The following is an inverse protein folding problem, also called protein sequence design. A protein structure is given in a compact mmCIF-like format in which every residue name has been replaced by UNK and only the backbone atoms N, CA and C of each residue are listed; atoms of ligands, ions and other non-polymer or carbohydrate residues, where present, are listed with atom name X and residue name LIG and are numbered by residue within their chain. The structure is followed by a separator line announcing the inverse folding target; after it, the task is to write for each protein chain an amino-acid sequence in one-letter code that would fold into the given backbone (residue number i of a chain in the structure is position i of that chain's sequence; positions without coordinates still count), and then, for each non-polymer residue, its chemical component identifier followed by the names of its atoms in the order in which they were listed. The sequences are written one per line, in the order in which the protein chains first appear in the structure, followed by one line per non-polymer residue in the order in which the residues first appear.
data_IF_303037489372
#
_entry.id   IF_303037489372
#
_cell.length_a   1.000
_cell.length_b   1.000
_cell.length_c   1.000
_cell.angle_alpha   90.00
_cell.angle_beta   90.00
_cell.angle_gamma   90.00
#
_symmetry.space_group_name_H-M   'P 1'
#
loop_
_entity.id
_entity.type
_entity.pdbx_description
1 polymer ?
#
# COMPACT_ATOMS: atom_id res chain seq x y z
N UNK A 1 -26.57 15.82 2.73
CA UNK A 1 -25.58 16.07 3.21
C UNK A 1 -25.41 14.89 4.50
N UNK A 2 -26.79 15.17 5.35
CA UNK A 2 -26.35 14.51 6.45
C UNK A 2 -26.93 12.55 5.99
N UNK A 3 -27.83 12.30 5.22
CA UNK A 3 -28.30 10.58 5.12
C UNK A 3 -26.91 10.57 4.29
N UNK A 4 -25.78 11.38 3.44
CA UNK A 4 -24.89 10.47 2.74
C UNK A 4 -23.45 10.56 3.67
N UNK A 5 -23.17 11.28 5.17
CA UNK A 5 -22.35 10.97 5.99
C UNK A 5 -22.91 9.54 6.78
N UNK A 6 -24.07 9.73 7.07
CA UNK A 6 -24.82 8.65 7.74
C UNK A 6 -23.95 7.42 7.10
N UNK A 7 -24.71 7.38 5.71
CA UNK A 7 -24.55 5.91 5.20
C UNK A 7 -23.08 5.33 4.75
N UNK A 8 -22.51 6.57 4.85
CA UNK A 8 -20.63 6.44 4.92
C UNK A 8 -20.22 6.00 5.89
N UNK A 9 -20.57 6.46 7.08
CA UNK A 9 -19.97 6.19 8.24
C UNK A 9 -20.74 4.54 9.15
N UNK A 10 -21.96 4.37 8.43
CA UNK A 10 -22.21 2.91 8.72
C UNK A 10 -21.41 1.86 8.25
N UNK A 11 -21.21 2.48 6.56
CA UNK A 11 -20.38 1.59 5.77
C UNK A 11 -19.08 1.17 6.15
N UNK A 12 -18.23 1.96 6.53
CA UNK A 12 -16.98 2.15 7.40
C UNK A 12 -17.12 1.35 8.74
N UNK A 13 -18.02 1.56 9.52
CA UNK A 13 -18.60 1.05 10.48
C UNK A 13 -18.13 -1.27 10.47
N UNK A 14 -19.46 -1.22 9.63
CA UNK A 14 -19.55 -2.34 8.92
C UNK A 14 -18.04 -3.22 8.23
N UNK A 15 -17.60 -2.34 7.61
CA UNK A 15 -15.90 -2.51 7.16
C UNK A 15 -15.02 -3.26 8.22
N UNK A 16 -15.14 -2.28 9.31
CA UNK A 16 -14.04 -2.27 10.14
C UNK A 16 -14.39 -3.29 11.80
N UNK A 17 -15.70 -3.23 11.95
CA UNK A 17 -16.39 -4.47 12.46
C UNK A 17 -16.61 -6.06 11.83
N UNK A 18 -16.12 -6.24 10.63
CA UNK A 18 -16.86 -7.24 10.09
C UNK A 18 -17.84 -8.21 10.72
N UNK A 19 -19.13 -7.87 10.63
CA UNK A 19 -19.91 -8.82 12.26
C UNK A 19 -20.06 -10.45 11.62
N UNK A 20 -20.25 -11.34 12.24
CA UNK A 20 -19.89 -12.44 11.71
C UNK A 20 -19.02 -13.12 10.61
N UNK A 21 -18.12 -12.31 10.28
CA UNK A 21 -17.44 -12.85 9.35
C UNK A 21 -17.59 -12.03 7.56
N UNK A 22 -18.71 -11.12 7.95
CA UNK A 22 -19.29 -10.22 6.48
C UNK A 22 -18.15 -9.76 6.24
N UNK A 23 -17.45 -10.51 4.67
CA UNK A 23 -16.14 -9.89 4.27
C UNK A 23 -16.28 -8.10 3.57
N UNK A 24 -15.57 -7.71 3.68
CA UNK A 24 -14.89 -5.80 3.45
C UNK A 24 -15.90 -5.55 2.18
N UNK A 25 -15.73 -6.51 0.98
CA UNK A 25 -16.42 -6.04 -0.22
C UNK A 25 -18.15 -6.16 -0.23
N UNK A 26 -18.28 -7.31 0.74
CA UNK A 26 -19.90 -7.32 0.88
C UNK A 26 -20.09 -6.09 1.89
N UNK A 27 -19.76 -5.57 2.74
CA UNK A 27 -20.04 -4.62 4.10
C UNK A 27 -19.97 -3.33 2.91
N UNK A 28 -18.51 -2.87 1.96
CA UNK A 28 -18.90 -1.83 0.96
C UNK A 28 -20.38 -1.46 -0.11
N UNK A 29 -20.47 -3.20 -0.46
CA UNK A 29 -21.53 -3.15 -1.78
C UNK A 29 -23.16 -3.33 -1.13
N UNK A 30 -23.37 -3.22 0.55
CA UNK A 30 -24.41 -2.96 1.29
C UNK A 30 -24.23 -1.80 1.48
N UNK A 31 -23.55 -0.89 1.21
CA UNK A 31 -23.78 0.57 1.87
C UNK A 31 -23.92 1.22 0.69
N UNK A 32 -23.06 0.67 -0.60
CA UNK A 32 -23.39 1.32 -2.10
C UNK A 32 -25.21 1.28 -2.20
N UNK A 33 -25.26 0.00 -2.10
CA UNK A 33 -27.09 -0.46 -2.02
C UNK A 33 -28.01 0.25 -1.12
N UNK A 34 -27.25 0.55 -0.21
CA UNK A 34 -28.65 1.98 0.72
C UNK A 34 -28.03 3.33 0.08
N UNK A 35 -27.02 3.59 -0.31
CA UNK A 35 -26.65 5.04 -1.10
C UNK A 35 -27.61 4.89 -2.66
N UNK A 36 -27.72 4.44 -3.10
CA UNK A 36 -28.69 3.87 -4.26
C UNK A 36 -29.83 3.92 -3.61
N UNK A 37 -30.49 3.13 -2.54
CA UNK A 37 -31.49 3.43 -2.47
C UNK A 37 -32.15 4.67 -1.68
N UNK A 38 -31.21 5.54 -0.95
CA UNK A 38 -31.81 6.69 -0.50
C UNK A 38 -31.20 7.68 -1.45
N UNK A 39 -31.39 7.67 -2.71
CA UNK A 39 -30.72 8.46 -4.06
C UNK A 39 -29.51 9.30 -3.40
N UNK A 40 -28.65 8.77 -2.72
CA UNK A 40 -27.11 9.46 -2.43
C UNK A 40 -26.49 9.85 -3.57
N UNK A 41 -26.94 8.55 -4.39
CA UNK A 41 -25.78 7.89 -5.56
C UNK A 41 -26.90 7.60 -6.71
N UNK A 42 -26.70 7.68 -7.83
CA UNK A 42 -27.60 7.39 -9.00
C UNK A 42 -26.86 6.28 -9.82
N UNK A 43 -27.57 5.58 -10.20
CA UNK A 43 -27.20 4.73 -11.54
C UNK A 43 -26.26 5.28 -12.43
N UNK A 44 -26.07 6.44 -12.71
CA UNK A 44 -25.67 7.35 -13.83
C UNK A 44 -24.14 7.13 -13.29
N UNK A 45 -24.27 7.40 -12.07
CA UNK A 45 -22.71 7.71 -11.09
C UNK A 45 -21.77 6.54 -11.54
N UNK A 46 -22.58 5.09 -11.94
CA UNK A 46 -21.62 3.65 -11.45
C UNK A 46 -20.85 3.73 -12.16
N UNK A 47 -21.12 4.22 -13.67
CA UNK A 47 -20.20 4.11 -15.18
C UNK A 47 -18.99 4.97 -14.65
N UNK A 48 -19.19 6.23 -14.01
CA UNK A 48 -17.98 7.15 -13.47
C UNK A 48 -17.20 7.16 -12.66
N UNK A 49 -17.83 6.18 -11.82
CA UNK A 49 -16.90 5.22 -11.02
C UNK A 49 -16.46 4.36 -11.35
N UNK A 50 -16.69 3.57 -12.44
CA UNK A 50 -15.78 2.22 -12.79
C UNK A 50 -14.65 3.08 -13.84
N UNK A 51 -15.11 4.02 -14.24
CA UNK A 51 -14.25 4.76 -15.17
C UNK A 51 -12.57 5.52 -14.66
N UNK A 52 -12.82 5.34 -13.42
CA UNK A 52 -12.16 6.37 -12.32
C UNK A 52 -11.11 4.39 -11.98
N UNK A 53 -11.73 4.01 -11.42
CA UNK A 53 -10.90 2.78 -11.21
C UNK A 53 -10.48 1.66 -11.85
N UNK A 54 -11.34 1.38 -12.86
CA UNK A 54 -11.10 -0.19 -13.72
C UNK A 54 -9.29 -0.42 -13.81
N UNK A 55 -8.60 0.94 -14.45
CA UNK A 55 -7.32 0.99 -14.71
C UNK A 55 -6.59 0.07 -13.75
N UNK A 56 -6.85 1.20 -12.40
CA UNK A 56 -6.35 1.11 -10.68
C UNK A 56 -6.34 -0.70 -10.43
N UNK A 57 -7.74 -1.04 -10.53
CA UNK A 57 -8.35 -2.46 -10.14
C UNK A 57 -7.91 -3.19 -11.02
N UNK A 58 -7.85 -3.72 -11.85
CA UNK A 58 -7.12 -4.59 -12.96
C UNK A 58 -5.58 -4.66 -12.98
N UNK A 59 -5.16 -3.43 -13.14
CA UNK A 59 -3.44 -3.58 -12.40
C UNK A 59 -3.21 -4.20 -11.26
N UNK A 60 -4.12 -3.79 -9.95
CA UNK A 60 -3.64 -4.33 -9.00
C UNK A 60 -3.94 -6.06 -8.42
N UNK A 61 -5.15 -6.00 -9.20
CA UNK A 61 -4.73 -7.76 -9.21
C UNK A 61 -4.21 -8.56 -9.91
N UNK A 62 -3.62 -8.27 -11.12
CA UNK A 62 -2.45 -8.21 -11.98
C UNK A 62 -0.96 -8.56 -11.30
N UNK A 63 -0.82 -7.56 -10.35
CA UNK A 63 0.37 -7.48 -9.37
C UNK A 63 0.37 -8.61 -8.50
N UNK A 64 -1.01 -8.71 -8.08
CA UNK A 64 -1.09 -9.52 -6.64
C UNK A 64 -0.94 -10.79 -7.24
N UNK A 65 -1.22 -11.41 -8.16
CA UNK A 65 -1.13 -12.73 -8.94
C UNK A 65 0.25 -12.88 -9.13
N UNK A 66 0.49 -12.36 -9.76
CA UNK A 66 2.59 -12.06 -9.84
C UNK A 66 3.09 -12.01 -8.82
N UNK A 67 2.79 -11.49 -7.35
CA UNK A 67 3.18 -11.41 -6.55
C UNK A 67 3.41 -12.98 -5.71
N UNK A 68 1.65 -13.49 -5.42
CA UNK A 68 1.31 -15.13 -5.19
C UNK A 68 2.30 -15.87 -5.74
N UNK A 69 2.11 -15.61 -6.94
CA UNK A 69 3.32 -16.48 -8.22
C UNK A 69 4.52 -16.85 -7.52
N UNK A 70 5.36 -15.71 -7.51
CA UNK A 70 6.51 -15.31 -6.82
C UNK A 70 6.72 -15.74 -5.72
N UNK A 71 5.88 -16.01 -4.33
CA UNK A 71 5.77 -16.64 -3.45
C UNK A 71 5.75 -18.10 -3.60
N UNK A 72 4.43 -18.32 -3.99
CA UNK A 72 5.15 -19.99 -4.65
C UNK A 72 5.66 -21.07 -5.43
N UNK A 73 6.57 -19.80 -5.49
CA UNK A 73 7.94 -19.87 -6.33
C UNK A 73 9.05 -20.20 -5.13
N UNK A 74 9.13 -19.49 -4.02
CA UNK A 74 10.35 -19.29 -2.84
C UNK A 74 10.68 -18.24 -3.53
N UNK A 75 10.98 -17.39 -4.27
CA UNK A 75 10.94 -15.44 -4.48
C UNK A 75 11.92 -15.00 -3.28
N UNK A 76 10.44 -14.84 -2.67
CA UNK A 76 10.90 -13.58 -1.45
C UNK A 76 11.39 -14.83 -0.02
N UNK A 77 11.18 -15.51 -0.09
CA UNK A 77 11.56 -16.70 0.93
C UNK A 77 13.54 -16.68 0.52
N UNK A 78 13.74 -17.31 -0.88
CA UNK A 78 14.86 -17.16 -1.25
C UNK A 78 15.53 -15.57 -0.86
N UNK A 79 14.96 -14.62 -1.33
CA UNK A 79 15.49 -12.99 -0.86
C UNK A 79 15.87 -12.76 0.62
N UNK A 80 14.56 -12.85 1.32
CA UNK A 80 14.70 -12.72 2.95
C UNK A 80 16.05 -13.30 3.19
N UNK A 81 16.01 -14.74 3.00
CA UNK A 81 17.62 -15.96 3.67
C UNK A 81 18.85 -14.86 2.94
N UNK A 82 19.07 -14.35 1.64
CA UNK A 82 20.16 -14.07 1.44
C UNK A 82 20.35 -12.88 2.01
N UNK A 83 19.37 -12.03 2.07
CA UNK A 83 19.51 -10.68 3.04
C UNK A 83 19.83 -10.96 4.63
N UNK A 84 19.31 -12.49 5.17
CA UNK A 84 20.18 -12.53 6.35
C UNK A 84 21.63 -12.90 6.69
N UNK A 85 21.49 -13.52 5.20
CA UNK A 85 23.47 -13.87 5.24
C UNK A 85 24.60 -12.79 4.91
N UNK A 86 23.74 -11.55 4.46
CA UNK A 86 24.29 -10.31 4.52
C UNK A 86 24.60 -9.47 6.09
N UNK A 87 23.75 -9.88 6.95
CA UNK A 87 24.05 -9.35 7.74
C UNK A 87 25.41 -9.61 8.62
N UNK A 88 25.59 -11.23 8.22
CA UNK A 88 26.76 -11.73 8.69
C UNK A 88 27.08 -11.89 10.39
N UNK A 89 25.89 -12.22 10.88
CA UNK A 89 25.88 -12.20 12.01
C UNK A 89 25.63 -10.98 13.14
N UNK A 90 25.48 -9.67 12.41
CA UNK A 90 25.48 -8.67 13.08
C UNK A 90 23.56 -8.79 13.18
N UNK A 91 22.66 -8.34 14.47
CA UNK A 91 21.40 -8.21 14.46
C UNK A 91 20.78 -6.95 13.73
N UNK A 92 21.86 -5.33 14.16
CA UNK A 92 21.47 -4.42 13.72
C UNK A 92 21.63 -4.67 11.68
N UNK A 93 22.35 -4.93 11.12
CA UNK A 93 22.66 -5.09 9.97
C UNK A 93 21.12 -5.85 9.32
N UNK A 94 21.01 -7.12 10.13
CA UNK A 94 19.50 -7.88 9.81
C UNK A 94 18.92 -7.04 9.53
N UNK A 95 17.98 -6.35 10.69
CA UNK A 95 17.08 -5.68 10.88
C UNK A 95 17.33 -4.44 9.89
N UNK A 96 18.31 -3.43 9.23
CA UNK A 96 18.36 -2.84 8.26
C UNK A 96 18.06 -3.20 6.73
N UNK A 97 18.62 -4.61 6.76
CA UNK A 97 18.79 -4.95 5.10
C UNK A 97 17.08 -5.60 5.51
N UNK A 98 16.80 -6.12 6.04
CA UNK A 98 15.16 -6.86 6.00
C UNK A 98 14.17 -5.67 5.65
N UNK A 99 14.16 -4.48 6.62
CA UNK A 99 13.74 -3.12 6.42
C UNK A 99 13.99 -2.68 4.64
N UNK A 100 15.27 -3.04 4.45
CA UNK A 100 15.12 -2.34 2.73
C UNK A 100 14.90 -3.20 1.96
N UNK A 101 14.53 -4.51 2.09
CA UNK A 101 14.13 -5.94 1.40
C UNK A 101 12.85 -5.59 1.27
N UNK A 102 11.91 -5.12 2.54
CA UNK A 102 10.27 -4.79 2.64
C UNK A 102 10.13 -3.46 1.83
N UNK A 103 11.43 -2.51 2.09
CA UNK A 103 10.89 -1.61 0.98
C UNK A 103 11.44 -1.72 -0.58
N UNK A 104 12.03 -2.38 -1.22
CA UNK A 104 12.12 -2.60 -2.28
C UNK A 104 10.89 -3.65 -2.90
N UNK A 105 10.59 -4.70 -2.07
CA UNK A 105 8.93 -5.50 -2.29
C UNK A 105 7.71 -5.00 -2.32
N UNK A 106 7.90 -3.84 -1.35
CA UNK A 106 6.76 -2.91 -1.49
C UNK A 106 6.81 -1.63 -2.56
N UNK A 107 8.12 -1.47 -2.74
CA UNK A 107 8.34 -0.21 -4.63
C UNK A 107 7.54 -1.16 -5.63
N UNK A 108 8.07 -2.59 -5.77
CA UNK A 108 8.18 -3.34 -7.30
C UNK A 108 6.59 -3.98 -6.92
N UNK A 109 5.89 -4.38 -6.18
CA UNK A 109 4.98 -5.13 -5.66
C UNK A 109 3.94 -4.27 -5.01
N UNK A 110 2.50 -4.67 -5.18
CA UNK A 110 1.46 -4.10 -4.38
C UNK A 110 1.49 -4.18 -2.56
N UNK A 111 1.58 -2.43 -1.70
CA UNK A 111 2.23 -3.04 -0.47
C UNK A 111 1.51 -4.01 0.06
N UNK A 112 -0.12 -4.19 0.20
CA UNK A 112 -0.93 -4.94 1.01
C UNK A 112 -0.06 -6.54 0.57
N UNK A 113 0.61 -6.85 -0.68
CA UNK A 113 1.17 -8.25 -0.98
C UNK A 113 2.08 -7.96 0.07
N UNK A 114 3.14 -7.19 -0.38
CA UNK A 114 5.01 -7.33 0.44
C UNK A 114 4.62 -7.50 2.00
N UNK A 115 3.17 -6.67 2.71
CA UNK A 115 3.33 -7.00 4.30
C UNK A 115 2.76 -8.27 4.52
N UNK A 116 1.49 -8.47 3.68
CA UNK A 116 1.31 -10.56 3.88
C UNK A 116 2.34 -11.57 3.89
N UNK A 117 2.82 -11.38 2.63
CA UNK A 117 3.88 -12.16 2.02
C UNK A 117 5.31 -12.11 2.26
N UNK A 118 5.44 -11.06 3.28
CA UNK A 118 6.93 -11.36 3.94
C UNK A 118 7.35 -11.27 5.82
N UNK A 119 5.62 -11.16 5.95
CA UNK A 119 5.61 -10.95 7.11
C UNK A 119 5.67 -12.58 7.50
N UNK A 120 5.19 -13.67 7.19
CA UNK A 120 5.59 -15.19 7.67
C UNK A 120 6.69 -15.78 7.72
N UNK A 121 7.36 -14.97 6.12
CA UNK A 121 8.39 -15.64 5.72
C UNK A 121 9.68 -14.90 6.90
N UNK A 122 9.73 -13.55 7.56
CA UNK A 122 10.30 -13.06 8.54
C UNK A 122 9.97 -13.66 9.75
N UNK A 123 8.79 -14.19 10.34
CA UNK A 123 8.40 -14.48 11.61
C UNK A 123 8.95 -16.21 11.66
N UNK A 124 8.90 -17.36 10.53
CA UNK A 124 9.71 -18.29 10.31
C UNK A 124 11.33 -18.35 10.44
N UNK A 125 12.00 -17.27 9.60
CA UNK A 125 13.30 -16.81 9.81
C UNK A 125 13.93 -16.69 11.40
N UNK A 126 13.15 -15.95 12.28
CA UNK A 126 13.75 -14.89 13.70
C UNK A 126 12.91 -16.58 14.21
N UNK A 127 12.24 -17.02 14.16
CA UNK A 127 12.36 -18.34 14.85
C UNK A 127 12.99 -19.23 14.83
N UNK A 128 13.76 -19.79 14.08
CA UNK A 128 15.03 -20.49 13.07
C UNK A 128 15.97 -19.76 13.83
N UNK A 129 16.04 -18.55 14.04
CA UNK A 129 17.51 -18.06 14.40
C UNK A 129 16.77 -17.33 16.08
N UNK A 130 16.11 -18.23 16.58
CA UNK A 130 15.75 -17.96 17.79
C UNK A 130 15.72 -16.30 18.86
N UNK A 131 15.27 -15.88 18.10
CA UNK A 131 15.33 -14.76 18.58
C UNK A 131 14.40 -14.42 19.48
N UNK A 132 13.90 -13.48 20.55
CA UNK A 132 13.59 -13.16 21.79
C UNK A 132 12.35 -12.70 21.15
N UNK A 133 10.65 -12.52 21.96
CA UNK A 133 9.70 -12.47 21.47
C UNK A 133 9.85 -10.48 21.03
N UNK A 134 10.70 -9.75 21.93
CA UNK A 134 10.67 -8.47 21.62
C UNK A 134 11.43 -7.92 20.69
N UNK A 135 12.26 -8.55 20.22
CA UNK A 135 12.99 -9.17 18.96
C UNK A 135 12.72 -9.09 17.77
N UNK A 136 11.93 -10.52 17.87
CA UNK A 136 10.54 -10.77 17.20
C UNK A 136 9.49 -9.37 16.48
N UNK A 137 9.03 -8.94 17.46
CA UNK A 137 7.68 -7.96 17.57
C UNK A 137 8.50 -6.92 16.68
N UNK A 138 10.21 -6.32 16.96
CA UNK A 138 10.71 -5.18 16.35
C UNK A 138 10.75 -5.88 15.27
N UNK A 139 10.88 -6.18 14.54
CA UNK A 139 11.44 -7.45 12.83
C UNK A 139 9.91 -6.88 12.44
N UNK A 140 9.20 -7.41 12.49
CA UNK A 140 7.65 -7.60 12.44
C UNK A 140 7.24 -6.39 12.27
N UNK A 141 7.34 -5.21 13.05
CA UNK A 141 6.68 -3.86 13.25
C UNK A 141 7.47 -3.41 12.19
N UNK A 142 9.32 -3.38 12.31
CA UNK A 142 9.60 -2.80 11.03
C UNK A 142 9.20 -3.12 9.65
N UNK A 143 8.95 -4.66 9.31
CA UNK A 143 8.21 -5.08 8.13
C UNK A 143 7.32 -4.66 7.29
N UNK A 144 6.15 -4.72 8.91
CA UNK A 144 4.86 -4.06 8.47
C UNK A 144 5.18 -2.27 8.24
N UNK A 145 5.51 -1.60 8.78
CA UNK A 145 5.79 -0.08 8.71
C UNK A 145 6.50 0.64 7.60
N UNK A 146 7.15 -0.33 6.73
CA UNK A 146 8.53 -0.17 5.44
C UNK A 146 7.00 -0.74 4.51
N UNK A 147 5.95 -1.41 4.19
CA UNK A 147 5.68 -2.12 3.16
C UNK A 147 4.49 -0.82 2.97
N UNK A 148 4.46 0.74 3.36
CA UNK A 148 3.78 1.19 3.48
C UNK A 148 4.37 2.81 2.94
N UNK A 149 5.38 2.95 4.33
CA UNK A 149 6.25 4.18 4.02
C UNK A 149 6.92 3.79 2.78
N UNK A 150 7.19 2.69 2.26
CA UNK A 150 8.06 2.65 1.01
C UNK A 150 7.15 2.20 -0.41
N UNK A 151 5.75 2.60 -0.30
CA UNK A 151 5.36 1.91 -1.79
C UNK A 151 5.05 3.26 -2.39
N UNK A 152 5.72 4.13 -2.25
CA UNK A 152 5.24 5.90 -2.74
C UNK A 152 6.24 5.88 -4.72
N UNK A 153 7.21 5.39 -4.46
CA UNK A 153 8.06 5.47 -5.61
C UNK A 153 7.26 5.58 -7.33
N UNK A 154 6.21 4.14 -7.38
CA UNK A 154 5.70 4.02 -8.95
C UNK A 154 4.75 4.01 -9.04
N UNK A 155 4.05 4.62 -9.98
CA UNK A 155 2.62 3.89 -10.03
C UNK A 155 1.98 2.97 -9.54
N UNK A 156 2.45 1.76 -10.05
CA UNK A 156 2.61 0.39 -9.54
C UNK A 156 2.69 -0.26 -8.28
N UNK A 157 3.10 0.75 -7.33
CA UNK A 157 3.94 0.26 -6.00
C UNK A 157 2.39 -0.06 -5.19
N UNK A 158 1.33 0.63 -5.38
CA UNK A 158 0.10 0.96 -4.27
C UNK A 158 -1.43 1.34 -5.19
N UNK A 159 -2.20 0.54 -4.78
CA UNK A 159 -3.95 1.34 -5.39
C UNK A 159 -3.72 2.47 -5.33
N UNK A 160 -3.61 3.41 -4.20
CA UNK A 160 -3.99 4.73 -3.84
C UNK A 160 -2.97 5.60 -5.23
N UNK A 161 -1.96 5.14 -5.16
CA UNK A 161 -0.83 5.82 -6.58
C UNK A 161 -1.56 5.55 -7.88
N UNK A 162 -2.12 4.42 -8.05
CA UNK A 162 -2.64 3.75 -9.34
C UNK A 162 -4.08 5.03 -9.54
N UNK A 163 -4.82 5.05 -8.16
CA UNK A 163 -6.09 5.52 -8.98
C UNK A 163 -5.81 7.06 -8.95
N UNK A 164 -4.98 7.76 -8.04
CA UNK A 164 -4.35 9.37 -8.25
C UNK A 164 -3.45 9.73 -9.30
N UNK A 165 -3.08 8.68 -9.72
CA UNK A 165 -1.97 9.35 -11.76
C UNK A 165 -3.12 8.93 -12.82
N UNK A 166 -4.12 8.18 -12.78
CA UNK A 166 -4.99 8.15 -13.62
C UNK A 166 -6.24 8.80 -13.68
N UNK A 167 -6.51 9.28 -11.83
CA UNK A 167 -7.61 10.24 -11.92
C UNK A 167 -6.88 11.98 -12.85
N UNK A 168 -5.89 11.96 -12.53
CA UNK A 168 -5.01 13.32 -12.72
C UNK A 168 -4.77 13.36 -13.63
N UNK A 169 -4.37 12.22 -14.70
CA UNK A 169 -3.52 11.88 -15.87
C UNK A 169 -2.33 12.03 -15.93
N UNK A 170 -1.74 11.93 -14.72
CA UNK A 170 -0.43 11.91 -14.51
C UNK A 170 0.83 10.68 -14.81
N UNK A 171 1.32 10.92 -15.92
CA UNK A 171 2.12 9.73 -16.77
C UNK A 171 3.22 9.05 -15.65
N UNK A 172 3.10 7.76 -15.79
CA UNK A 172 4.35 6.85 -15.21
C UNK A 172 5.40 7.52 -14.82
N UNK A 173 6.05 8.11 -15.92
CA UNK A 173 7.52 8.81 -16.11
C UNK A 173 7.60 10.35 -14.89
N UNK A 174 6.65 10.96 -15.13
CA UNK A 174 6.21 12.04 -14.54
C UNK A 174 6.03 11.78 -12.58
N UNK A 175 5.42 10.57 -12.27
CA UNK A 175 5.01 10.43 -11.17
C UNK A 175 6.36 9.57 -10.46
N UNK A 176 7.21 8.90 -11.64
CA UNK A 176 8.33 8.29 -10.84
C UNK A 176 9.20 9.31 -10.83
N UNK A 177 9.85 10.38 -11.74
CA UNK A 177 10.16 11.62 -11.20
C UNK A 177 10.51 12.65 -9.89
N UNK A 178 9.12 12.37 -9.88
CA UNK A 178 9.00 13.07 -8.38
C UNK A 178 9.28 12.42 -6.96
N UNK A 179 8.36 11.08 -7.07
CA UNK A 179 8.27 10.61 -5.85
C UNK A 179 9.34 9.59 -5.59
N UNK A 180 10.12 8.62 -6.59
CA UNK A 180 11.32 8.08 -6.76
C UNK A 180 12.24 8.70 -5.47
N UNK A 181 12.53 10.03 -5.45
CA UNK A 181 13.40 10.99 -4.80
C UNK A 181 12.85 10.74 -3.57
N UNK A 182 11.26 11.40 -3.52
CA UNK A 182 10.59 11.47 -1.84
C UNK A 182 10.56 10.01 -1.73
N UNK A 183 10.38 8.96 -1.95
CA UNK A 183 10.16 7.67 -1.38
C UNK A 183 11.52 7.21 -0.68
N UNK A 184 12.65 8.01 -1.33
CA UNK A 184 14.52 7.70 -0.64
C UNK A 184 14.58 8.37 0.48
N UNK A 185 13.71 9.37 0.84
CA UNK A 185 13.56 10.10 1.71
C UNK A 185 12.69 9.60 2.72
N UNK A 186 11.86 9.07 2.38
CA UNK A 186 10.72 8.38 3.01
C UNK A 186 11.56 7.31 3.80
N UNK A 187 11.82 6.30 3.11
CA UNK A 187 12.50 5.27 3.34
C UNK A 187 13.44 5.29 4.60
N UNK A 188 14.90 6.27 4.27
CA UNK A 188 15.62 6.81 4.89
C UNK A 188 15.09 7.26 6.16
N UNK A 189 14.13 7.77 6.39
CA UNK A 189 13.52 8.81 7.40
C UNK A 189 12.62 7.24 8.31
N UNK A 190 11.87 6.72 7.76
CA UNK A 190 11.54 5.02 8.07
C UNK A 190 12.45 4.44 8.98
N UNK A 191 13.76 4.18 8.04
CA UNK A 191 14.82 2.90 8.90
C UNK A 191 15.18 4.05 10.28
N UNK A 192 15.50 5.02 10.35
CA UNK A 192 15.98 5.46 10.91
C UNK A 192 15.51 5.50 12.01
N UNK A 193 14.35 6.16 12.27
CA UNK A 193 13.34 6.19 13.14
C UNK A 193 13.03 4.90 13.57
N UNK A 194 12.80 3.56 12.91
CA UNK A 194 12.78 2.43 13.18
C UNK A 194 14.05 1.84 14.28
N UNK A 195 15.17 2.20 13.61
CA UNK A 195 16.46 1.69 14.67
C UNK A 195 16.85 2.67 15.69
N UNK A 196 15.80 3.41 15.72
CA UNK A 196 16.16 4.57 17.24
C UNK A 196 15.40 3.99 17.80
N UNK A 197 13.80 3.58 17.12
CA UNK A 197 12.98 3.20 18.21
C UNK A 197 13.07 1.60 19.23
N UNK A 198 13.47 0.66 18.21
CA UNK A 198 13.53 -0.69 18.42
C UNK A 198 15.36 -0.97 19.41
N UNK A 199 16.15 0.13 19.14
CA UNK A 199 17.45 -0.45 19.28
C UNK A 199 17.94 -0.64 20.59
N UNK A 200 16.94 -0.76 21.59
CA UNK A 200 16.77 -2.14 22.41
C UNK A 200 16.36 -3.21 22.20
N UNK A 201 15.70 -3.56 21.31
CA UNK A 201 15.35 -5.04 21.12
C UNK A 201 15.64 -5.75 20.32
N UNK A 202 16.54 -5.44 19.05
CA UNK A 202 17.19 -5.45 17.88
C UNK A 202 18.50 -6.08 18.95
N UNK A 203 18.77 -7.32 18.42
CA UNK A 203 20.10 -8.22 19.07
C UNK A 203 21.08 -7.83 18.62
N UNK A 204 22.12 -8.11 18.96
CA UNK A 204 23.46 -7.11 19.21
C UNK A 204 23.59 -8.45 17.87
N UNK A 205 24.07 -9.82 18.01
CA UNK A 205 24.18 -11.05 17.32
C UNK A 205 23.79 -11.70 16.66
N UNK A 206 23.73 -12.72 16.01
CA UNK A 206 23.02 -14.04 15.58
C UNK A 206 23.35 -15.00 14.64
N UNK A 207 23.12 -16.17 14.58
CA UNK A 207 24.71 -17.24 13.92
C UNK A 207 23.35 -17.43 12.27
N UNK A 208 23.86 -16.75 11.15
CA UNK A 208 23.32 -17.09 10.00
C UNK A 208 23.47 -18.55 9.47
N UNK A 209 24.35 -19.33 10.43
CA UNK A 209 24.39 -20.98 9.74
C UNK A 209 23.01 -21.98 10.67
N UNK A 210 22.42 -21.49 11.29
CA UNK A 210 20.72 -21.59 11.40
C UNK A 210 20.07 -21.61 10.78
N UNK A 211 20.36 -20.90 9.74
CA UNK A 211 18.90 -20.57 8.55
C UNK A 211 19.81 -21.51 7.28
N UNK A 212 18.36 -21.76 6.54
CA UNK A 212 18.84 -22.94 5.32
C UNK A 212 19.38 -21.97 4.15
N UNK A 213 20.22 -22.71 3.39
CA UNK A 213 20.44 -22.49 2.01
C UNK A 213 19.59 -21.60 1.18
N UNK A 214 20.02 -20.67 0.64
CA UNK A 214 18.45 -19.59 0.07
C UNK A 214 18.39 -20.20 -0.88
N UNK A 215 18.86 -21.46 -1.67
CA UNK A 215 18.72 -22.17 -2.81
C UNK A 215 17.26 -22.98 -2.47
N UNK A 216 17.49 -23.56 -1.17
CA UNK A 216 16.62 -24.47 -0.71
C UNK A 216 14.92 -24.09 -0.72
N UNK A 217 14.91 -22.44 -0.30
CA UNK A 217 13.99 -21.71 -0.73
C UNK A 217 12.88 -21.67 -2.43
N UNK A 218 13.78 -21.98 -3.33
CA UNK A 218 13.41 -22.09 -4.77
C UNK A 218 12.73 -23.52 -4.98
N UNK A 219 11.55 -23.21 -5.14
CA UNK A 219 10.26 -24.71 -5.26
C UNK A 219 9.91 -24.89 -6.53
N UNK A 220 10.41 -23.65 -7.81
CA UNK A 220 10.05 -23.85 -9.08
C UNK A 220 10.57 -23.05 -9.55
N UNK A 221 12.07 -23.44 -9.78
CA UNK A 221 12.86 -22.63 -10.90
C UNK A 221 12.41 -21.97 -11.94
N UNK A 222 11.63 -22.44 -13.03
CA UNK A 222 10.94 -22.25 -14.19
C UNK A 222 9.83 -20.65 -13.90
N UNK A 223 9.01 -21.01 -12.98
CA UNK A 223 8.43 -19.44 -12.47
C UNK A 223 9.63 -18.88 -11.47
N UNK A 224 10.32 -18.96 -11.12
CA UNK A 224 11.67 -18.35 -9.86
C UNK A 224 12.11 -17.05 -11.41
N UNK A 225 12.94 -18.06 -12.38
CA UNK A 225 13.63 -17.52 -12.94
C UNK A 225 12.68 -16.47 -14.10
N UNK A 226 11.34 -17.05 -14.65
CA UNK A 226 10.52 -16.45 -15.36
C UNK A 226 10.42 -14.82 -14.48
N UNK A 227 10.01 -14.81 -13.53
CA UNK A 227 9.41 -13.73 -12.23
C UNK A 227 10.72 -12.86 -12.89
N UNK A 228 12.16 -12.68 -12.88
CA UNK A 228 12.61 -11.89 -13.13
C UNK A 228 12.38 -11.10 -14.00
N UNK A 229 12.26 -11.83 -15.08
CA UNK A 229 12.21 -11.64 -16.84
C UNK A 229 11.04 -10.83 -16.54
N UNK A 230 9.79 -11.10 -16.12
CA UNK A 230 8.30 -10.77 -15.92
C UNK A 230 8.21 -9.40 -15.00
N UNK A 231 9.24 -9.01 -14.20
CA UNK A 231 9.40 -7.92 -13.24
C UNK A 231 10.19 -6.81 -14.20
N UNK A 232 11.10 -6.79 -15.42
CA UNK A 232 12.01 -6.01 -15.66
C UNK A 232 10.91 -6.05 -16.98
N UNK A 233 10.17 -7.00 -17.75
CA UNK A 233 9.13 -6.21 -18.72
C UNK A 233 8.12 -5.60 -18.38
N UNK A 234 7.63 -6.02 -16.82
CA UNK A 234 6.65 -5.26 -16.40
C UNK A 234 7.06 -3.55 -16.01
N UNK A 235 8.40 -3.46 -15.58
CA UNK A 235 9.34 -2.09 -15.72
C UNK A 235 9.18 -1.22 -16.36
N UNK A 236 10.01 -1.90 -18.14
CA UNK A 236 10.29 -1.46 -18.98
C UNK A 236 8.93 -1.27 -19.95
N UNK A 237 8.15 -1.88 -19.47
CA UNK A 237 6.78 -1.82 -20.46
C UNK A 237 5.96 -0.14 -19.50
N UNK A 238 6.10 -0.28 -18.17
CA UNK A 238 5.72 0.97 -17.82
C UNK A 238 6.44 2.28 -18.25
N UNK A 239 7.11 2.12 -18.06
CA UNK A 239 7.94 3.48 -18.67
C UNK A 239 8.10 3.55 -19.91
N UNK A 240 8.39 2.19 -21.10
CA UNK A 240 8.05 2.28 -22.48
C UNK A 240 6.90 2.67 -23.14
N UNK A 241 5.85 2.11 -22.27
CA UNK A 241 4.44 1.84 -23.36
C UNK A 241 3.29 2.67 -22.93
N UNK A 242 3.20 2.96 -21.41
CA UNK A 242 2.16 3.68 -21.07
C UNK A 242 2.35 5.36 -21.39
N UNK A 243 3.51 5.83 -22.07
CA UNK A 243 3.14 6.93 -22.69
C UNK A 243 3.12 6.85 -24.43
N UNK A 244 2.90 5.72 -24.46
CA UNK A 244 2.21 5.34 -26.05
C UNK A 244 0.49 5.74 -25.45
N UNK A 245 -0.20 5.47 -24.49
CA UNK A 245 -1.06 5.49 -24.43
C UNK A 245 -1.89 4.01 -23.80
N UNK A 246 -1.05 3.05 -23.63
CA UNK A 246 -1.33 1.77 -23.11
C UNK A 246 -1.57 2.09 -21.76
N UNK A 247 -2.51 1.27 -21.36
CA UNK A 247 -2.99 1.35 -19.76
C UNK A 247 -2.18 0.28 -19.04
N UNK A 248 -1.67 0.78 -17.62
CA UNK A 248 -0.61 -0.15 -16.89
C UNK A 248 -1.87 -1.35 -16.79
N UNK A 249 -2.90 -1.49 -16.65
CA UNK A 249 -3.17 -2.83 -16.16
C UNK A 249 -3.07 -3.77 -17.19
N UNK A 250 -3.13 -3.45 -18.44
CA UNK A 250 -2.83 -4.08 -20.06
C UNK A 250 -1.39 -4.89 -19.74
N UNK A 251 -0.57 -3.50 -19.60
CA UNK A 251 0.83 -4.19 -19.21
C UNK A 251 0.99 -5.53 -18.30
N UNK A 252 0.58 -4.83 -17.11
CA UNK A 252 0.73 -5.71 -15.95
C UNK A 252 -0.36 -7.33 -16.23
N UNK A 253 -1.03 -7.17 -16.92
CA UNK A 253 -2.06 -8.46 -17.27
C UNK A 253 -1.54 -8.98 -18.20
N UNK A 254 -0.71 -8.83 -18.92
CA UNK A 254 0.36 -9.40 -19.80
C UNK A 254 1.13 -10.26 -19.16
N UNK A 255 1.66 -9.17 -18.35
CA UNK A 255 3.07 -10.04 -17.26
C UNK A 255 2.36 -10.87 -15.88
N UNK A 256 1.00 -10.83 -15.92
CA UNK A 256 0.62 -11.69 -14.80
C UNK A 256 0.01 -12.93 -16.16
N UNK A 257 -0.23 -13.00 -17.33
CA UNK A 257 -0.66 -13.82 -18.05
C UNK A 257 0.45 -14.99 -18.57
N UNK A 258 1.65 -14.07 -18.36
CA UNK A 258 2.90 -14.88 -19.08
C UNK A 258 3.48 -15.86 -17.84
N UNK A 259 3.35 -15.42 -16.69
CA UNK A 259 4.09 -15.50 -15.33
C UNK A 259 3.02 -16.95 -14.97
N UNK A 260 1.99 -16.77 -15.07
CA UNK A 260 1.09 -18.22 -14.96
C UNK A 260 1.25 -19.10 -16.10
N UNK A 261 1.09 -18.30 -17.17
CA UNK A 261 1.19 -19.60 -18.37
C UNK A 261 2.88 -20.34 -17.65
N UNK A 262 3.62 -19.74 -17.59
CA UNK A 262 5.08 -21.22 -16.99
C UNK A 262 4.77 -21.71 -15.76
N UNK A 263 4.30 -20.80 -14.81
CA UNK A 263 3.57 -21.92 -13.72
C UNK A 263 2.98 -22.86 -13.79
N UNK A 264 1.60 -22.25 -14.73
CA UNK A 264 0.88 -23.86 -14.88
C UNK A 264 1.22 -25.04 -15.97
N UNK A 265 2.39 -24.53 -16.85
CA UNK A 265 3.26 -25.84 -17.55
C UNK A 265 4.35 -26.36 -16.37
N UNK A 266 4.50 -25.98 -15.28
CA UNK A 266 5.82 -26.70 -14.73
C UNK A 266 5.21 -27.83 -13.44
N UNK A 267 3.50 -27.09 -13.67
CA UNK A 267 2.96 -28.55 -12.48
C UNK A 267 3.25 -28.28 -11.17
N UNK A 268 4.04 -27.76 -10.47
CA UNK A 268 4.35 -28.02 -9.27
C UNK A 268 3.81 -26.51 -8.43
N UNK A 269 3.02 -25.28 -9.15
CA UNK A 269 2.11 -24.31 -8.46
C UNK A 269 0.90 -24.54 -8.72
N UNK A 270 -0.16 -24.78 -8.17
CA UNK A 270 -1.43 -24.49 -8.65
C UNK A 270 -1.99 -23.08 -8.66
N UNK A 271 -2.01 -23.12 -10.30
CA UNK A 271 -2.10 -21.65 -10.34
C UNK A 271 -4.21 -21.65 -10.25
N UNK A 272 -4.68 -22.55 -10.31
CA UNK A 272 -6.39 -22.56 -9.32
C UNK A 272 -6.17 -22.09 -7.77
N UNK A 273 -5.11 -22.43 -6.82
CA UNK A 273 -5.19 -21.69 -6.27
C UNK A 273 -4.57 -20.41 -6.13
N UNK A 274 -3.67 -20.38 -6.88
CA UNK A 274 -3.60 -18.64 -7.25
C UNK A 274 -4.25 -17.81 -6.95
N UNK A 275 -5.19 -18.13 -8.20
CA UNK A 275 -5.85 -17.40 -9.30
C UNK A 275 -7.78 -17.00 -7.55
N UNK A 276 -7.80 -18.38 -6.91
CA UNK A 276 -8.52 -18.32 -6.02
C UNK A 276 -8.81 -17.50 -4.42
N UNK A 277 -6.72 -17.43 -4.31
CA UNK A 277 -6.47 -16.70 -3.05
C UNK A 277 -6.16 -14.77 -3.43
N UNK A 278 -6.15 -14.86 -5.17
CA UNK A 278 -6.05 -13.79 -5.13
C UNK A 278 -7.36 -12.65 -4.49
N UNK A 279 -7.09 -11.30 -4.45
CA UNK A 279 -8.12 -10.27 -3.39
C UNK A 279 -9.39 -9.82 -4.05
N UNK A 280 -9.82 -10.79 -4.26
CA UNK A 280 -11.79 -10.35 -5.30
C UNK A 280 -12.12 -9.72 -4.13
N UNK A 281 -11.99 -9.97 -2.86
CA UNK A 281 -12.94 -9.02 -1.63
C UNK A 281 -12.51 -7.17 -1.97
N UNK A 282 -11.20 -7.52 -2.59
CA UNK A 282 -10.74 -5.88 -2.10
C UNK A 282 -11.30 -5.38 -3.51
N UNK A 283 -11.49 -6.01 -4.62
CA UNK A 283 -12.06 -5.38 -5.94
C UNK A 283 -13.55 -4.74 -5.62
N UNK A 284 -14.17 -5.71 -5.29
CA UNK A 284 -15.67 -5.54 -4.92
C UNK A 284 -15.85 -4.40 -3.63
N UNK A 285 -14.88 -4.50 -2.75
CA UNK A 285 -14.70 -3.03 -1.67
C UNK A 285 -14.70 -2.22 -2.40
N UNK A 286 -13.56 -2.15 -3.59
CA UNK A 286 -13.16 -0.69 -3.63
C UNK A 286 -14.36 -0.27 -4.44
N UNK A 287 -14.98 -1.18 -5.68
CA UNK A 287 -16.32 -0.36 -6.36
C UNK A 287 -17.09 0.37 -5.30
N UNK A 288 -17.59 -0.42 -4.15
CA UNK A 288 -18.58 -0.56 -3.64
C UNK A 288 -18.42 1.00 -3.19
N UNK A 289 -17.22 1.08 -1.78
CA UNK A 289 -16.73 2.44 -1.14
C UNK A 289 -16.73 3.67 -2.05
N UNK A 290 -16.02 3.49 -3.14
CA UNK A 290 -15.81 4.37 -3.76
C UNK A 290 -17.28 4.61 -4.66
N UNK A 291 -18.72 3.88 -4.65
CA UNK A 291 -19.50 4.64 -4.82
C UNK A 291 -20.18 5.64 -3.59
N UNK A 292 -20.08 4.50 -2.45
CA UNK A 292 -20.40 5.58 -1.25
C UNK A 292 -19.41 6.70 -1.26
N UNK A 293 -18.60 6.85 -0.95
CA UNK A 293 -17.86 8.14 -1.19
C UNK A 293 -18.03 8.98 -2.56
N UNK A 294 -18.36 8.99 -3.39
CA UNK A 294 -18.93 9.31 -4.58
C UNK A 294 -20.31 10.17 -4.12
N UNK A 295 -21.15 9.54 -3.16
CA UNK A 295 -22.46 9.65 -2.95
C UNK A 295 -21.93 11.18 -1.52
N UNK A 296 -20.83 11.04 -0.91
CA UNK A 296 -20.21 12.25 -0.33
C UNK A 296 -20.05 14.00 -0.94
N UNK A 297 -19.70 13.16 -2.22
CA UNK A 297 -19.48 14.15 -3.58
C UNK A 297 -20.83 14.91 -3.79
N UNK A 298 -21.82 13.97 -4.62
CA UNK A 298 -22.79 14.59 -4.49
C UNK A 298 -23.46 15.60 -3.42
N UNK A 299 -23.24 15.09 -2.51
CA UNK A 299 -23.93 15.93 -0.72
C UNK A 299 -23.10 17.18 -0.59
N UNK A 300 -22.30 17.72 -1.35
CA UNK A 300 -21.37 19.26 -1.06
C UNK A 300 -20.09 18.79 -0.50
N UNK A 301 -19.29 17.33 0.31
CA UNK A 301 -18.73 17.25 1.11
C UNK A 301 -17.71 17.60 0.48
N UNK A 302 -16.71 17.46 -0.43
CA UNK A 302 -15.90 17.88 -1.38
C UNK A 302 -15.60 19.07 -1.65
N UNK A 303 -16.55 19.90 -1.37
CA UNK A 303 -16.71 21.20 -1.76
C UNK A 303 -16.59 21.86 -0.49
N UNK A 304 -16.11 21.70 0.62
CA UNK A 304 -15.92 22.05 1.89
C UNK A 304 -14.67 21.72 1.90
N UNK A 305 -14.24 20.59 1.74
CA UNK A 305 -12.78 20.37 2.02
C UNK A 305 -11.97 20.86 1.22
N UNK A 306 -12.41 20.93 -0.48
CA UNK A 306 -11.66 21.65 -1.33
C UNK A 306 -11.47 23.91 -0.78
N UNK A 307 -12.58 23.89 0.37
CA UNK A 307 -12.79 25.22 0.73
C UNK A 307 -10.70 25.57 1.87
N UNK A 308 -11.14 24.04 2.39
CA UNK A 308 -9.81 24.31 3.07
C UNK A 308 -8.21 23.99 2.46
N UNK A 309 -8.84 22.89 1.12
CA UNK A 309 -7.33 23.02 0.53
C UNK A 309 -6.86 24.30 -0.18
N UNK A 310 -7.84 25.27 -0.47
CA UNK A 310 -7.68 26.40 -1.54
C UNK A 310 -6.56 27.54 -0.55
N UNK A 311 -7.05 27.40 0.80
CA UNK A 311 -6.23 27.78 2.21
C UNK A 311 -5.41 27.37 2.24
N UNK A 312 -4.62 25.67 2.15
CA UNK A 312 -3.66 25.69 2.16
C UNK A 312 -2.54 25.98 0.86
N UNK A 313 -3.18 25.97 -0.46
CA UNK A 313 -3.02 26.35 -1.84
C UNK A 313 -2.15 27.53 -1.12
N UNK A 314 -2.88 28.72 -0.76
CA UNK A 314 -2.44 30.13 -0.82
C UNK A 314 -0.96 30.16 0.35
N UNK A 315 -0.24 29.06 0.58
CA UNK A 315 0.72 29.43 1.36
C UNK A 315 1.66 28.58 0.16
N UNK A 316 1.40 28.71 -0.56
CA UNK A 316 2.49 27.94 -2.35
C UNK A 316 2.36 26.40 -2.22
N UNK A 317 3.53 26.15 -2.64
CA UNK A 317 3.72 24.33 -2.73
C UNK A 317 4.22 23.87 -1.06
N UNK A 318 4.55 24.36 -0.29
CA UNK A 318 5.10 23.78 0.96
C UNK A 318 3.04 23.74 1.91
N UNK A 319 2.76 24.85 1.95
CA UNK A 319 1.37 24.79 2.53
C UNK A 319 0.79 24.01 1.71
N UNK A 320 0.46 23.64 0.58
CA UNK A 320 -0.39 22.66 -0.08
C UNK A 320 0.17 21.20 0.12
N UNK A 321 1.44 21.13 0.42
CA UNK A 321 2.04 19.47 0.63
C UNK A 321 1.38 19.08 1.61
N UNK A 322 2.29 20.56 2.48
CA UNK A 322 2.05 19.90 4.36
C UNK A 322 0.44 19.88 4.32
N UNK A 323 -0.33 20.62 4.06
CA UNK A 323 -1.52 20.76 4.62
C UNK A 323 -2.30 19.46 4.16
N UNK A 324 -2.54 19.71 2.76
CA UNK A 324 -3.04 18.73 2.48
C UNK A 324 -2.20 16.75 2.87
N UNK A 325 -1.50 16.99 2.96
CA UNK A 325 -1.10 15.80 3.22
C UNK A 325 -1.23 15.28 4.76
N UNK A 326 -1.00 15.92 5.29
CA UNK A 326 -1.06 16.48 7.36
C UNK A 326 -2.97 15.52 7.43
N UNK A 327 -3.77 16.99 6.48
CA UNK A 327 -5.02 16.51 6.22
C UNK A 327 -5.49 15.09 6.05
N UNK A 328 -4.89 14.39 4.69
CA UNK A 328 -5.21 13.24 4.09
C UNK A 328 -4.71 11.98 5.00
N UNK A 329 -3.45 12.23 5.63
CA UNK A 329 -3.33 11.30 6.90
C UNK A 329 -4.10 11.25 7.99
N UNK A 330 -4.75 12.28 8.72
CA UNK A 330 -5.98 12.52 9.84
C UNK A 330 -6.67 11.36 9.02
N UNK A 331 -7.51 11.88 7.98
CA UNK A 331 -8.62 11.46 7.55
C UNK A 331 -8.27 9.90 7.34
N UNK A 332 -7.40 9.46 7.13
CA UNK A 332 -6.80 7.90 6.42
C UNK A 332 -6.72 7.20 8.06
N UNK A 333 -6.03 7.80 8.61
CA UNK A 333 -6.17 7.00 9.98
C UNK A 333 -7.44 6.61 10.44
N UNK A 334 -8.50 7.39 10.33
CA UNK A 334 -9.86 7.33 10.47
C UNK A 334 -10.60 6.03 9.78
N UNK A 335 -10.47 6.70 8.50
CA UNK A 335 -11.19 6.46 7.14
C UNK A 335 -11.02 4.92 6.58
N UNK A 336 -9.96 4.53 6.72
CA UNK A 336 -9.17 3.98 5.69
C UNK A 336 -8.28 4.27 4.24
N UNK A 337 -7.59 4.30 3.62
CA UNK A 337 -6.45 4.76 3.10
C UNK A 337 -7.45 4.70 1.52
N UNK A 338 -8.18 3.88 1.04
CA UNK A 338 -8.69 3.76 -0.62
C UNK A 338 -9.96 4.98 0.08
N UNK A 339 -11.10 4.67 0.66
CA UNK A 339 -11.91 6.09 0.83
C UNK A 339 -11.20 7.60 0.65
N UNK A 340 -10.18 7.75 1.60
CA UNK A 340 -9.59 8.93 1.66
C UNK A 340 -8.86 9.47 0.85
N UNK A 341 -8.10 8.40 -0.16
CA UNK A 341 -7.55 8.98 -1.46
C UNK A 341 -8.59 9.65 -2.31
N UNK A 342 -9.78 8.98 -2.10
CA UNK A 342 -10.75 9.23 -3.67
C UNK A 342 -11.27 10.66 -3.12
N UNK A 343 -11.69 10.64 -1.83
CA UNK A 343 -12.37 11.90 -0.94
C UNK A 343 -11.17 13.39 -1.30
N UNK A 344 -9.79 13.09 -0.77
CA UNK A 344 -8.73 14.11 -1.31
C UNK A 344 -8.91 14.52 -2.91
N UNK A 345 -8.89 13.20 -3.94
CA UNK A 345 -9.35 13.62 -5.30
C UNK A 345 -9.61 14.38 -5.57
N UNK A 346 -10.98 13.90 -5.24
CA UNK A 346 -12.47 14.75 -6.03
C UNK A 346 -12.10 15.73 -5.12
N UNK A 347 -11.92 16.60 -3.88
CA UNK A 347 -11.75 17.95 -3.09
C UNK A 347 -10.47 18.73 -3.98
N UNK A 348 -8.88 17.99 -4.27
CA UNK A 348 -8.22 18.46 -4.95
C UNK A 348 -9.21 19.19 -6.47
N UNK A 349 -10.15 17.93 -7.23
CA UNK A 349 -10.60 18.55 -8.65
C UNK A 349 -11.22 19.54 -8.32
N UNK A 350 -12.07 19.76 -7.43
CA UNK A 350 -13.23 21.14 -6.96
C UNK A 350 -12.32 22.28 -6.73
N UNK A 351 -10.57 22.01 -6.08
CA UNK A 351 -10.17 23.28 -5.71
C UNK A 351 -9.72 24.11 -6.83
N UNK A 352 -9.36 25.24 -6.48
CA UNK A 352 -8.59 26.53 -7.32
C UNK A 352 -7.67 26.41 -7.33
N UNK A 353 -6.84 25.01 -7.25
CA UNK A 353 -5.45 25.40 -7.22
C UNK A 353 -5.13 24.78 -8.97
N UNK A 354 -3.80 25.51 -9.33
CA UNK A 354 -3.40 25.05 -10.47
C UNK A 354 -1.73 24.90 -10.65
N UNK A 355 -1.56 24.40 -11.52
CA UNK A 355 -0.03 23.81 -11.77
C UNK A 355 0.59 23.17 -11.08
N UNK A 356 1.98 23.67 -10.54
CA UNK A 356 2.73 22.96 -9.12
C UNK A 356 2.05 23.03 -8.18
N UNK A 357 1.62 23.65 -7.70
CA UNK A 357 0.56 23.64 -6.23
C UNK A 357 -0.46 22.78 -6.40
N UNK A 358 -1.21 22.72 -7.21
CA UNK A 358 -2.26 21.09 -7.53
C UNK A 358 -1.47 20.21 -7.76
N UNK A 359 -0.20 19.99 -8.07
CA UNK A 359 0.60 19.02 -8.36
C UNK A 359 0.97 18.38 -7.09
N UNK A 360 1.55 19.28 -6.10
CA UNK A 360 1.87 19.21 -4.71
C UNK A 360 1.11 18.96 -3.85
N UNK A 361 -0.52 19.10 -3.92
CA UNK A 361 -1.77 18.37 -3.58
C UNK A 361 -1.94 17.17 -3.90
N UNK A 362 -2.08 16.74 -4.86
CA UNK A 362 -2.09 15.46 -5.56
C UNK A 362 -0.93 14.46 -5.13
N UNK A 363 0.37 14.71 -5.24
CA UNK A 363 1.11 14.11 -4.34
C UNK A 363 1.05 13.73 -2.81
N UNK A 364 1.07 15.21 -2.10
CA UNK A 364 0.97 14.94 -0.69
C UNK A 364 -0.18 13.72 -0.54
N UNK A 365 -1.67 14.15 -1.23
CA UNK A 365 -3.06 13.48 -0.63
C UNK A 365 -2.57 11.69 -0.85
N UNK A 366 -1.59 11.44 -1.99
CA UNK A 366 -0.82 10.21 -1.73
C UNK A 366 -0.14 9.94 -0.61
N UNK A 367 0.98 10.42 -0.76
CA UNK A 367 1.69 10.12 0.71
C UNK A 367 1.07 10.38 2.07
N UNK A 368 -0.17 11.39 2.26
CA UNK A 368 -0.98 11.04 3.70
C UNK A 368 -2.02 10.06 3.23
N UNK A 369 -2.22 9.46 2.41
CA UNK A 369 -3.53 8.62 2.40
C UNK A 369 -2.52 7.20 2.61
N UNK A 370 -1.09 7.30 2.11
CA UNK A 370 -0.96 5.65 2.51
C UNK A 370 0.12 5.97 3.67
N UNK A 371 0.68 6.91 4.51
CA UNK A 371 1.56 6.80 5.76
C UNK A 371 0.69 7.15 6.92
N UNK A 372 -0.63 7.52 6.73
CA UNK A 372 -1.45 7.97 7.79
C UNK A 372 -2.02 6.56 8.55
N UNK A 373 -3.05 5.76 7.68
CA UNK A 373 -3.20 4.62 7.90
C UNK A 373 -1.86 4.22 9.29
N UNK A 374 -1.06 4.28 9.45
CA UNK A 374 -0.04 3.45 10.32
C UNK A 374 -0.37 3.67 11.53
N UNK A 375 -1.27 5.16 12.19
CA UNK A 375 -1.23 5.35 13.84
C UNK A 375 -2.07 4.61 13.83
N UNK A 376 -2.87 3.88 13.04
CA UNK A 376 -4.44 3.34 13.79
C UNK A 376 -4.03 1.78 13.10
N UNK A 377 -4.97 0.98 14.15
CA UNK A 377 -5.04 -0.44 13.36
C UNK A 377 -6.13 -0.19 12.18
N UNK A 378 -7.11 0.53 12.17
CA UNK A 378 -8.10 0.46 11.64
C UNK A 378 -7.84 1.19 9.77
N UNK A 379 -6.85 2.09 9.81
CA UNK A 379 -6.04 3.10 9.07
C UNK A 379 -6.15 1.68 7.72
N UNK A 380 -5.85 1.09 7.82
CA UNK A 380 -5.41 0.19 6.25
C UNK A 380 -6.22 -1.15 6.75
N UNK A 381 -6.70 -1.89 5.90
CA UNK A 381 -7.14 -3.01 5.29
C UNK A 381 -6.06 -4.35 5.57
N UNK A 382 -4.94 -3.74 4.84
CA UNK A 382 -3.61 -4.40 5.16
C UNK A 382 -3.14 -4.55 6.77
N UNK A 383 -3.08 -3.82 7.25
CA UNK A 383 -2.85 -3.84 8.54
C UNK A 383 -3.36 -4.53 9.35
N UNK A 384 -5.30 -4.35 9.18
CA UNK A 384 -6.37 -5.21 9.84
C UNK A 384 -6.04 -6.53 9.41
N UNK A 385 -5.38 -7.20 8.52
CA UNK A 385 -5.02 -8.72 7.93
C UNK A 385 -4.03 -8.78 8.52
N UNK A 386 -3.04 -8.32 8.66
CA UNK A 386 -1.61 -8.54 9.09
C UNK A 386 -1.38 -8.57 10.17
N UNK A 387 -1.90 -8.00 11.18
CA UNK A 387 -2.15 -8.39 12.68
C UNK A 387 -3.20 -9.75 12.71
N UNK A 388 -4.24 -9.93 11.96
CA UNK A 388 -4.87 -11.38 11.88
C UNK A 388 -3.51 -12.08 11.88
N UNK A 389 -2.67 -11.94 11.17
CA UNK A 389 -2.21 -13.13 10.41
C UNK A 389 -0.72 -12.98 11.57
N UNK A 390 -0.39 -12.16 12.73
CA UNK A 390 0.24 -12.54 13.61
C UNK A 390 -0.34 -12.56 14.37
N UNK A 391 -1.43 -12.92 14.83
CA UNK A 391 -2.57 -13.47 15.48
C UNK A 391 -2.20 -15.08 15.71
N UNK A 392 -2.66 -15.47 14.40
CA UNK A 392 -2.34 -17.06 14.12
C UNK A 392 -1.44 -17.46 13.99
N UNK A 393 -0.11 -16.72 14.46
CA UNK A 393 1.38 -16.92 14.83
C UNK A 393 1.83 -16.50 16.16
N UNK A 394 1.11 -16.60 17.24
CA UNK A 394 0.61 -16.35 18.55
C UNK A 394 1.43 -14.87 18.79
N UNK A 395 1.58 -13.90 18.15
CA UNK A 395 2.36 -12.97 18.25
C UNK A 395 0.88 -11.62 18.36
N UNK A 396 0.73 -10.92 19.53
CA UNK A 396 -0.33 -10.13 19.88
C UNK A 396 0.42 -8.95 20.51
N UNK A 397 -0.09 -8.09 19.29
CA UNK A 397 -0.14 -6.48 19.30
C UNK A 397 -1.73 -6.05 19.84
N UNK A 398 -1.82 -5.49 20.89
CA UNK A 398 -2.82 -4.56 21.58
C UNK A 398 -2.63 -3.34 20.77
N UNK A 399 -4.08 -2.40 20.55
CA UNK A 399 -4.24 -1.47 20.07
C UNK A 399 -3.60 -0.18 20.76
N UNK A 400 -4.03 -0.19 22.37
CA UNK A 400 -2.95 0.60 22.73
C UNK A 400 -1.43 0.99 22.40
N UNK A 401 -0.83 -0.29 22.13
CA UNK A 401 0.35 -0.18 21.77
C UNK A 401 0.73 0.13 20.70
N UNK A 402 -0.06 -0.44 19.57
CA UNK A 402 -0.01 -0.27 18.15
C UNK A 402 -0.27 1.42 17.67
N UNK A 403 -1.33 1.76 18.38
CA UNK A 403 -1.23 3.51 18.48
C UNK A 403 -0.40 4.40 18.96
N UNK A 404 0.25 3.95 19.77
CA UNK A 404 1.56 4.65 20.77
C UNK A 404 2.38 4.85 19.59
N UNK A 405 2.69 3.07 18.91
CA UNK A 405 3.78 3.06 18.08
C UNK A 405 3.95 3.50 16.65
N UNK A 406 2.38 3.54 16.63
CA UNK A 406 2.28 3.96 15.24
C UNK A 406 2.22 5.92 14.94
N UNK A 407 1.79 6.45 15.88
CA UNK A 407 2.38 7.77 15.92
C UNK A 407 3.64 8.32 16.46
N UNK A 408 4.76 7.33 17.09
CA UNK A 408 5.74 7.54 17.27
C UNK A 408 6.27 7.66 15.86
N UNK A 409 6.28 6.27 15.40
CA UNK A 409 6.98 6.01 14.31
C UNK A 409 6.45 7.11 12.62
N UNK A 410 5.36 7.22 12.45
CA UNK A 410 4.46 8.02 11.33
C UNK A 410 4.75 9.30 11.64
N UNK A 411 4.54 10.18 12.30
CA UNK A 411 4.32 11.09 12.19
C UNK A 411 6.10 11.92 11.94
N UNK A 412 6.87 11.49 12.33
CA UNK A 412 8.59 12.46 11.96
C UNK A 412 8.29 11.93 10.42
N UNK A 413 7.95 10.21 9.75
CA UNK A 413 8.09 10.28 8.89
C UNK A 413 7.42 10.64 7.49
N UNK A 414 6.07 10.84 8.06
CA UNK A 414 4.92 11.59 7.23
C UNK A 414 5.90 13.46 7.51
N UNK A 415 5.72 13.64 7.80
CA UNK A 415 6.42 15.02 7.98
C UNK A 415 7.74 15.48 7.33
N UNK A 416 8.49 14.55 7.19
CA UNK A 416 9.66 14.54 6.65
C UNK A 416 9.87 13.92 5.06
N UNK A 417 8.77 13.49 4.41
CA UNK A 417 8.46 13.17 3.61
C UNK A 417 7.54 14.02 2.46
N UNK A 418 6.96 14.70 3.35
CA UNK A 418 5.62 16.18 2.76
C UNK A 418 7.48 16.88 2.62
N UNK A 419 7.99 17.15 3.48
CA UNK A 419 9.35 18.30 3.27
C UNK A 419 10.17 17.74 1.69
N UNK A 420 10.11 16.55 1.66
CA UNK A 420 11.10 16.14 0.86
C UNK A 420 10.05 16.48 -0.76
N UNK A 421 9.27 16.44 -0.49
CA UNK A 421 7.85 16.42 -1.99
C UNK A 421 7.95 18.00 -2.03
N UNK A 422 7.52 18.85 -0.66
CA UNK A 422 7.41 20.24 -1.32
C UNK A 422 9.19 20.93 -2.08
N UNK A 423 10.34 20.59 -1.06
CA UNK A 423 11.73 20.60 -2.18
C UNK A 423 11.56 20.72 -3.61
N UNK A 424 11.41 19.00 -3.43
CA UNK A 424 11.10 18.35 -4.68
C UNK A 424 10.57 18.69 -5.84
N UNK A 425 9.36 19.71 -5.49
CA UNK A 425 8.61 20.52 -6.21
C UNK A 425 9.43 21.94 -6.60
N UNK A 426 9.50 22.78 -5.41
CA UNK A 426 9.92 23.60 -5.29
C UNK A 426 11.40 24.22 -6.66
N UNK A 427 11.96 23.10 -6.68
CA UNK A 427 13.19 23.33 -7.77
C UNK A 427 12.24 22.90 -8.92
#
# INVERSE_FOLDING_TARGET
MLAASLIFLLTITLVIWQPKGLGVGWSATLGAIVALLFGVVHLSDIPLVWQIIWNATGTFVALIIISLLLDEAGFFAWAALHVARWGRGSGRKLFAFMVLLGALVSALFANDGAALILTPIVISMLLALRFSPAATLAFVMGAGFIADTASLPLVVSNLVNIVSADFFHIGFNRYAAVMVPVNFVSVAATLAVLLWFFRRDIPKDYNPEQLEHPETAIHDKATFYAGWAVLVILLVGCFALEPLGIPISAISAVCAALLLGIAARGHKISTRKVMKEAPWQIVIFSLGMYLVVYGLRNAGLTDHLAGWLDAFAGYGVWGAAMGTGVLTALLSSIMNNLPTVLIGLLSIDASQATGVVKEAMIYANVIGSDLGPKITPIGSLATLLWLHVLERKDIRIGWGYYFKVGIVLTVPVLLVTLAALALRLSV
#
